data_IF_440652766581
#
_entry.id   IF_440652766581
#
_cell.length_a   1.000
_cell.length_b   1.000
_cell.length_c   1.000
_cell.angle_alpha   90.00
_cell.angle_beta   90.00
_cell.angle_gamma   90.00
#
_symmetry.space_group_name_H-M   'P 1'
#
loop_
_entity.id
_entity.type
_entity.pdbx_description
1 polymer ?
#
# COMPACT_ATOMS: atom_id res chain seq x y z
N UNK A 1 16.39 17.87 -9.22
CA UNK A 1 15.49 18.42 -8.50
C UNK A 1 13.54 17.68 -8.49
N UNK A 2 13.09 16.60 -8.00
CA UNK A 2 12.41 15.57 -8.16
C UNK A 2 10.78 16.36 -8.05
N UNK A 3 10.51 16.62 -9.00
CA UNK A 3 9.08 17.48 -8.92
C UNK A 3 7.94 16.69 -8.32
N UNK A 4 7.03 17.21 -8.11
CA UNK A 4 5.45 17.18 -7.36
C UNK A 4 4.96 16.19 -8.17
N UNK A 5 5.48 14.73 -7.91
CA UNK A 5 4.22 13.61 -8.43
C UNK A 5 3.02 13.60 -7.96
N UNK A 6 2.19 13.94 -8.26
CA UNK A 6 0.37 13.21 -8.22
C UNK A 6 1.11 12.03 -8.50
N UNK A 7 0.63 10.59 -8.02
CA UNK A 7 0.38 9.33 -8.73
C UNK A 7 -1.21 9.93 -9.34
N UNK A 8 -0.83 8.62 -10.69
CA UNK A 8 -1.97 8.75 -11.21
C UNK A 8 -2.90 7.66 -10.66
N UNK A 9 -4.50 8.08 -10.81
CA UNK A 9 -5.68 7.74 -9.64
C UNK A 9 -5.15 6.02 -10.09
N UNK A 10 -5.20 5.10 -9.16
CA UNK A 10 -4.88 3.53 -9.43
C UNK A 10 -3.49 3.09 -9.43
N UNK A 11 -3.00 3.83 -9.97
CA UNK A 11 -1.27 3.11 -9.80
C UNK A 11 -0.80 3.05 -8.37
N UNK A 12 -1.38 3.75 -7.19
CA UNK A 12 -1.26 3.86 -5.71
C UNK A 12 -2.16 3.03 -5.69
N UNK A 13 -2.64 2.29 -5.87
CA UNK A 13 -3.62 1.54 -5.52
C UNK A 13 -3.17 -0.26 -4.76
N UNK A 14 -3.00 -0.80 -3.43
CA UNK A 14 -2.43 -1.99 -3.16
C UNK A 14 -3.54 -2.95 -1.91
N UNK A 15 -3.30 -3.87 -2.25
CA UNK A 15 -3.84 -4.72 -1.76
C UNK A 15 -3.10 -5.25 -0.74
N UNK A 16 -3.71 -5.24 0.96
CA UNK A 16 -2.37 -5.86 2.00
C UNK A 16 -3.17 -7.40 2.68
N UNK A 17 -2.84 -8.29 2.63
CA UNK A 17 -2.83 -9.48 3.88
C UNK A 17 -1.49 -9.06 4.66
N UNK A 18 -2.20 -9.26 5.95
CA UNK A 18 -1.59 -8.70 7.15
C UNK A 18 -1.36 -9.80 8.21
N UNK A 19 -0.49 -10.51 8.80
CA UNK A 19 -0.08 -11.49 9.37
C UNK A 19 0.67 -10.95 10.74
N UNK A 20 0.69 -11.00 11.77
CA UNK A 20 1.41 -11.47 12.85
C UNK A 20 2.40 -12.04 13.16
N UNK A 21 3.56 -12.03 14.21
CA UNK A 21 4.54 -12.73 14.41
C UNK A 21 5.18 -12.51 15.53
N UNK A 22 5.75 -13.34 16.04
CA UNK A 22 6.23 -13.04 17.80
C UNK A 22 7.29 -11.50 18.23
N UNK A 23 7.65 -11.31 16.50
CA UNK A 23 8.58 -9.71 17.09
C UNK A 23 8.50 -8.97 15.49
N UNK A 24 7.49 -9.25 15.19
CA UNK A 24 6.62 -8.19 13.74
C UNK A 24 5.82 -8.40 13.07
N UNK A 25 5.43 -7.85 12.12
CA UNK A 25 4.48 -7.96 10.81
C UNK A 25 4.99 -9.10 9.67
N UNK A 26 4.26 -9.97 9.10
CA UNK A 26 4.51 -10.15 7.70
C UNK A 26 3.43 -10.19 6.88
N UNK A 27 3.56 -10.45 5.71
CA UNK A 27 2.41 -10.68 4.75
C UNK A 27 2.41 -10.62 3.41
N UNK A 28 1.56 -10.09 2.58
CA UNK A 28 1.80 -9.80 1.20
C UNK A 28 1.00 -8.78 0.46
N UNK A 29 1.65 -8.33 -0.73
CA UNK A 29 1.17 -6.86 -1.21
C UNK A 29 0.97 -7.06 -2.51
N UNK A 30 -0.56 -6.95 -2.82
CA UNK A 30 -1.02 -6.78 -4.22
C UNK A 30 -0.73 -6.00 -4.68
N UNK A 31 -0.26 -5.20 -6.23
CA UNK A 31 -0.69 -4.36 -7.23
C UNK A 31 -1.41 -4.40 -8.09
N UNK A 32 -2.38 -3.60 -7.97
CA UNK A 32 -3.98 -3.96 -9.26
C UNK A 32 -2.85 -3.28 -10.58
N UNK A 33 -2.19 -2.25 -10.27
CA UNK A 33 -1.33 -1.80 -11.70
C UNK A 33 -0.16 -2.59 -12.39
N UNK A 34 0.13 -3.06 -11.67
CA UNK A 34 1.35 -4.15 -12.03
C UNK A 34 0.96 -5.78 -12.43
N UNK A 35 -0.15 -5.80 -11.59
CA UNK A 35 -0.95 -7.40 -11.51
C UNK A 35 -0.36 -8.32 -10.98
N UNK A 36 0.74 -7.89 -9.68
CA UNK A 36 1.45 -8.56 -9.07
C UNK A 36 1.63 -8.51 -7.95
N UNK A 37 1.68 -9.74 -7.12
CA UNK A 37 2.05 -9.86 -5.71
C UNK A 37 3.48 -10.61 -4.46
N UNK A 38 3.96 -9.47 -3.95
CA UNK A 38 4.64 -10.39 -3.69
C UNK A 38 4.49 -10.61 -1.86
N UNK A 39 5.60 -11.13 -1.62
CA UNK A 39 5.53 -11.23 0.15
C UNK A 39 6.63 -10.26 0.73
N UNK A 40 6.37 -9.73 2.02
CA UNK A 40 7.17 -8.84 2.65
C UNK A 40 7.12 -9.31 4.24
N UNK A 41 8.65 -9.21 4.52
CA UNK A 41 8.59 -9.93 5.91
C UNK A 41 8.74 -9.06 7.07
N UNK A 42 8.48 -7.47 6.75
CA UNK A 42 8.82 -6.74 8.18
C UNK A 42 7.47 -5.26 7.09
N UNK A 43 6.97 -4.21 7.87
CA UNK A 43 6.33 -2.88 7.47
C UNK A 43 7.71 -2.35 6.42
N UNK A 44 8.68 -2.30 7.04
CA UNK A 44 10.13 -1.63 6.53
C UNK A 44 10.28 -2.12 5.22
N UNK A 45 10.21 -3.59 5.08
CA UNK A 45 10.02 -4.39 3.76
C UNK A 45 8.64 -3.96 2.78
N UNK A 46 7.80 -3.82 3.41
CA UNK A 46 6.80 -3.35 2.71
C UNK A 46 6.46 -1.88 1.94
N UNK A 47 7.32 -1.16 2.84
CA UNK A 47 7.58 0.49 2.06
C UNK A 47 8.46 0.65 0.62
N UNK A 48 9.47 -0.40 1.12
CA UNK A 48 10.46 -0.64 0.11
C UNK A 48 9.60 -1.41 -1.01
N UNK A 49 8.93 -2.07 -1.02
CA UNK A 49 8.05 -2.75 -2.32
C UNK A 49 6.97 -1.68 -2.77
N UNK A 50 6.35 -1.16 -2.09
CA UNK A 50 5.82 -0.10 -2.63
C UNK A 50 6.30 1.06 -3.34
N UNK A 51 7.80 1.33 -3.07
CA UNK A 51 7.99 2.41 -3.57
C UNK A 51 8.89 2.09 -5.41
N UNK A 52 9.32 1.18 -4.76
CA UNK A 52 9.66 0.04 -6.38
C UNK A 52 8.31 0.14 -7.16
N UNK A 53 7.40 -0.26 -6.55
CA UNK A 53 6.46 -0.80 -7.44
C UNK A 53 5.68 0.86 -8.35
N UNK A 54 5.52 1.76 -7.51
CA UNK A 54 5.35 3.34 -7.94
C UNK A 54 5.96 3.59 -8.80
N UNK A 55 6.96 3.49 -8.66
CA UNK A 55 8.02 3.91 -9.42
C UNK A 55 8.17 3.37 -10.77
N UNK A 56 7.75 1.77 -11.18
CA UNK A 56 7.76 0.61 -11.85
C UNK A 56 6.87 1.10 -12.96
N UNK A 57 5.59 1.09 -12.00
CA UNK A 57 4.15 1.47 -12.60
C UNK A 57 3.52 2.33 -13.36
N UNK A 58 4.86 3.79 -13.43
CA UNK A 58 4.96 5.17 -13.86
C UNK A 58 5.06 4.85 -15.75
N UNK A 59 5.24 3.86 -15.90
CA UNK A 59 4.69 3.69 -17.52
C UNK A 59 3.68 2.65 -18.29
N UNK A 60 3.04 1.76 -16.92
CA UNK A 60 2.18 0.59 -17.44
C UNK A 60 0.69 0.89 -17.47
N UNK A 61 0.11 1.16 -18.64
CA UNK A 61 -1.36 0.95 -18.98
C UNK A 61 -2.60 0.39 -17.67
N UNK A 62 -2.76 1.47 -16.52
CA UNK A 62 -3.74 1.08 -15.42
C UNK A 62 -4.88 0.08 -15.92
N UNK A 63 -4.82 -1.27 -15.57
CA UNK A 63 -6.26 -1.88 -16.02
C UNK A 63 -7.36 -1.10 -15.65
N UNK A 64 -8.44 -0.72 -16.35
CA UNK A 64 -9.29 -0.48 -15.90
C UNK A 64 -10.53 -0.70 -15.06
N UNK A 65 -9.95 -1.57 -14.58
CA UNK A 65 -10.77 -2.42 -13.07
C UNK A 65 -10.25 -3.13 -12.18
N UNK A 66 -9.80 -2.93 -11.07
CA UNK A 66 -9.17 -3.67 -10.17
C UNK A 66 -10.13 -5.03 -10.35
N UNK A 67 -9.19 -5.85 -10.98
CA UNK A 67 -9.83 -7.25 -10.71
C UNK A 67 -11.04 -8.14 -9.81
N UNK A 68 -11.93 -7.79 -10.16
CA UNK A 68 -12.61 -7.94 -8.34
C UNK A 68 -12.60 -9.53 -7.45
N UNK A 69 -11.58 -10.50 -8.56
CA UNK A 69 -11.00 -11.78 -8.15
C UNK A 69 -9.81 -11.83 -7.34
N UNK A 70 -8.66 -10.70 -7.26
CA UNK A 70 -7.40 -10.72 -6.76
C UNK A 70 -7.64 -10.55 -5.08
N UNK A 71 -7.40 -11.90 -5.20
CA UNK A 71 -6.96 -12.38 -3.32
C UNK A 71 -8.18 -11.52 -2.04
N UNK A 72 -7.95 -11.98 -1.05
CA UNK A 72 -8.59 -11.82 -0.01
C UNK A 72 -7.35 -11.19 0.72
N UNK A 73 -7.86 -10.37 1.15
CA UNK A 73 -7.06 -8.66 1.41
C UNK A 73 -7.88 -8.39 3.29
N UNK A 74 -6.85 -7.75 3.82
CA UNK A 74 -7.12 -7.44 5.23
C UNK A 74 -7.24 -5.51 5.34
N UNK A 75 -6.58 -4.97 4.19
CA UNK A 75 -6.36 -3.61 3.97
C UNK A 75 -6.41 -3.35 2.60
N UNK A 76 -7.03 -2.29 2.15
CA UNK A 76 -7.04 -1.50 0.79
C UNK A 76 -5.85 -0.09 1.69
N UNK A 77 -4.64 -0.04 0.72
CA UNK A 77 -4.23 1.15 0.72
C UNK A 77 -4.30 1.82 -0.97
N UNK A 78 -4.12 3.00 -0.77
CA UNK A 78 -4.12 4.30 -1.53
C UNK A 78 -3.67 5.37 -1.24
N UNK A 79 -1.80 5.19 -2.30
CA UNK A 79 -1.00 6.07 -2.34
C UNK A 79 -1.34 7.16 -3.18
N UNK A 80 -1.52 8.67 -3.21
CA UNK A 80 -2.10 9.38 -3.71
C UNK A 80 -0.96 10.62 -3.83
N UNK A 81 0.09 10.91 -3.00
CA UNK A 81 1.19 11.79 -3.48
C UNK A 81 2.77 11.08 -2.46
N UNK A 82 3.61 11.06 -3.33
CA UNK A 82 4.33 10.51 -3.20
C UNK A 82 6.09 11.55 -3.70
N UNK A 83 6.67 12.23 -2.64
CA UNK A 83 7.28 13.07 -2.76
C UNK A 83 8.22 13.01 -1.97
N UNK A 84 9.42 12.88 -2.39
CA UNK A 84 10.58 12.77 -1.54
C UNK A 84 10.34 11.81 -0.22
N UNK A 85 10.27 12.54 1.27
CA UNK A 85 9.75 11.89 2.01
C UNK A 85 8.59 12.09 2.25
N UNK A 86 7.73 12.55 2.15
CA UNK A 86 6.23 13.07 2.09
C UNK A 86 5.22 11.75 1.29
N UNK A 87 4.19 11.00 1.99
CA UNK A 87 3.83 10.49 1.24
C UNK A 87 2.02 10.75 2.02
N UNK A 88 1.47 10.65 0.86
CA UNK A 88 -0.11 10.80 1.33
C UNK A 88 -0.82 9.52 0.62
N UNK A 89 -1.98 9.48 1.63
CA UNK A 89 -3.44 8.51 1.11
C UNK A 89 -4.34 8.22 1.72
N UNK A 90 -4.25 7.46 1.52
CA UNK A 90 -5.79 6.33 2.30
C UNK A 90 -5.00 4.99 2.87
N UNK A 91 -5.95 5.11 3.86
CA UNK A 91 -6.10 3.59 4.49
C UNK A 91 -6.68 2.94 4.97
N UNK A 92 -8.04 1.82 3.90
CA UNK A 92 -9.18 1.34 4.69
C UNK A 92 -8.63 -0.19 5.40
N UNK A 93 -9.56 -0.43 6.27
CA UNK A 93 -9.47 -1.45 7.00
C UNK A 93 -11.08 -2.06 6.43
N UNK A 94 -10.89 -3.08 6.08
CA UNK A 94 -11.86 -4.07 4.96
C UNK A 94 -12.75 -5.01 6.36
N UNK A 95 -12.13 -5.44 7.62
CA UNK A 95 -12.68 -5.86 8.49
C UNK A 95 -13.93 -5.11 9.28
N UNK A 96 -13.62 -4.12 9.59
CA UNK A 96 -14.25 -2.77 10.25
C UNK A 96 -14.62 -1.93 9.47
N UNK A 97 -14.24 -1.37 8.29
CA UNK A 97 -14.69 -0.44 7.32
C UNK A 97 -14.01 0.73 7.36
N UNK A 98 -13.53 1.12 8.66
CA UNK A 98 -12.35 2.24 8.92
C UNK A 98 -11.90 3.07 7.67
N UNK A 99 -11.79 4.26 7.56
CA UNK A 99 -10.78 5.00 6.86
C UNK A 99 -9.92 5.55 7.40
N UNK A 100 -8.68 5.51 7.49
CA UNK A 100 -7.77 6.28 7.82
C UNK A 100 -6.89 7.23 6.82
N UNK A 101 -6.73 8.42 6.78
CA UNK A 101 -5.49 9.32 6.33
C UNK A 101 -4.39 8.94 7.23
N UNK A 102 -3.34 9.18 5.64
CA UNK A 102 -1.76 9.57 6.81
C UNK A 102 -1.19 10.18 5.43
N UNK A 103 -0.49 11.02 5.94
CA UNK A 103 0.54 12.25 5.43
C UNK A 103 2.06 11.92 5.81
N UNK A 104 2.23 10.93 6.04
CA UNK A 104 3.70 10.14 6.07
C UNK A 104 3.77 9.15 6.04
N UNK A 105 5.02 8.14 5.29
CA UNK A 105 5.61 6.55 5.79
C UNK A 105 5.56 6.18 6.75
N UNK A 106 5.74 7.12 8.10
CA UNK A 106 5.50 6.80 9.40
C UNK A 106 4.60 6.42 9.82
N UNK A 107 3.39 7.54 9.64
CA UNK A 107 2.29 7.47 9.88
C UNK A 107 1.62 6.31 9.28
N UNK A 108 1.98 6.15 8.24
CA UNK A 108 1.36 4.59 7.56
C UNK A 108 1.64 3.53 8.32
N UNK A 109 3.11 3.21 8.46
CA UNK A 109 3.31 2.02 9.68
C UNK A 109 3.02 2.20 11.26
N UNK A 110 2.71 3.25 11.56
CA UNK A 110 2.27 3.09 12.76
C UNK A 110 0.84 3.13 12.44
N UNK A 111 0.10 3.38 11.65
CA UNK A 111 -1.77 2.65 11.26
C UNK A 111 -1.74 1.51 11.33
N UNK A 112 -0.66 0.56 10.76
CA UNK A 112 -0.40 -0.48 9.80
C UNK A 112 -0.40 -1.47 11.62
N UNK A 113 0.29 -1.15 12.05
CA UNK A 113 0.61 -1.46 13.65
C UNK A 113 -0.68 -1.63 14.35
N UNK A 114 -1.53 -0.44 14.48
CA UNK A 114 -1.94 -0.23 15.14
C UNK A 114 -3.05 -1.46 14.42
N UNK A 115 -3.77 -1.78 13.44
CA UNK A 115 -4.64 -2.19 13.07
C UNK A 115 -4.38 -3.65 13.26
N UNK A 116 -3.20 -4.31 13.19
CA UNK A 116 -2.85 -5.50 13.69
C UNK A 116 -2.82 -5.94 14.73
N UNK A 117 -2.85 -4.82 16.09
CA UNK A 117 -2.78 -5.14 17.55
C UNK A 117 -4.42 -5.50 17.93
N UNK A 118 -5.10 -5.03 17.57
CA UNK A 118 -6.71 -5.29 17.52
C UNK A 118 -7.30 -6.56 17.63
#
# INVERSE_FOLDING_TARGET
MQENRSITPGLGAFRLTLQSRENGFCGYVYSAALGCRAEFTSLARLIVLLEEWMNTATDSPVPEKPSAAAAPADVELEVRLRQHYSWQGQLRDLKGGAVFSFHSALELLLQLEALLEQ
#
